data_IF_263115457493
#
_entry.id   IF_263115457493
#
_cell.length_a   1.000
_cell.length_b   1.000
_cell.length_c   1.000
_cell.angle_alpha   90.00
_cell.angle_beta   90.00
_cell.angle_gamma   90.00
#
_symmetry.space_group_name_H-M   'P 1'
#
loop_
_entity.id
_entity.type
_entity.pdbx_description
1 polymer ?
#
# COMPACT_ATOMS: atom_id res chain seq x y z
N UNK A 1 44.31 1.21 69.01
CA UNK A 1 44.91 1.22 68.15
C UNK A 1 45.16 0.69 66.74
N UNK A 2 44.39 0.72 65.55
CA UNK A 2 43.80 1.62 64.41
C UNK A 2 42.53 1.02 63.81
N UNK A 3 41.89 1.22 63.58
CA UNK A 3 40.64 1.37 62.44
C UNK A 3 40.75 -0.09 61.41
N UNK A 4 39.04 -0.74 61.97
CA UNK A 4 38.04 -0.59 60.72
C UNK A 4 38.36 -0.02 59.64
N UNK A 5 38.14 -0.82 58.61
CA UNK A 5 37.58 -0.01 56.76
C UNK A 5 37.90 -0.77 55.89
N UNK A 6 36.89 -1.89 55.93
CA UNK A 6 35.99 -2.40 54.55
C UNK A 6 35.47 -1.48 54.34
N UNK A 7 34.88 -0.43 53.46
CA UNK A 7 33.58 0.26 52.17
C UNK A 7 34.16 -0.43 51.71
N UNK A 8 32.96 -1.74 51.69
CA UNK A 8 32.46 -2.79 50.64
C UNK A 8 32.01 -1.71 49.03
N UNK A 9 32.41 -0.97 48.00
CA UNK A 9 31.66 -0.15 46.96
C UNK A 9 31.39 -1.20 46.04
N UNK A 10 30.18 -0.82 46.48
CA UNK A 10 28.73 -1.51 45.57
C UNK A 10 28.88 -0.30 44.13
N UNK A 11 29.64 -1.65 43.21
CA UNK A 11 29.84 -0.98 41.75
C UNK A 11 28.11 -0.96 41.01
N UNK A 12 27.83 0.37 40.40
CA UNK A 12 26.27 0.14 39.72
C UNK A 12 26.78 -0.68 38.72
N UNK A 13 26.64 -1.83 38.48
CA UNK A 13 26.84 -2.50 37.65
C UNK A 13 25.28 -2.80 36.70
N UNK A 14 24.22 -2.26 37.44
CA UNK A 14 23.08 -2.31 37.12
C UNK A 14 22.51 -1.58 36.22
N UNK A 15 22.51 -0.04 36.70
CA UNK A 15 22.51 1.01 36.22
C UNK A 15 22.89 1.23 34.86
N UNK A 16 24.48 0.51 34.59
CA UNK A 16 24.84 0.49 32.95
C UNK A 16 24.22 -0.69 32.13
N UNK A 17 23.99 -1.48 32.20
CA UNK A 17 23.13 -2.55 31.44
C UNK A 17 21.91 -1.95 30.96
N UNK A 18 20.96 -1.59 32.41
CA UNK A 18 20.06 -0.47 31.78
C UNK A 18 19.89 0.65 30.96
N UNK A 19 20.69 1.66 31.05
CA UNK A 19 21.20 2.28 30.12
C UNK A 19 21.41 2.12 28.73
N UNK A 20 22.17 0.92 28.69
CA UNK A 20 22.44 0.17 27.24
C UNK A 20 21.36 -0.48 26.30
N UNK A 21 20.11 -1.12 27.85
CA UNK A 21 18.89 -1.50 26.98
C UNK A 21 17.91 -0.60 26.51
N UNK A 22 17.73 0.71 27.44
CA UNK A 22 17.03 1.54 26.54
C UNK A 22 17.53 2.31 25.64
N UNK A 23 18.65 2.30 25.22
CA UNK A 23 19.34 3.26 23.80
C UNK A 23 19.42 2.12 22.45
N UNK A 24 18.95 1.19 22.79
CA UNK A 24 18.08 0.02 21.74
C UNK A 24 17.18 0.07 21.12
N UNK A 25 16.29 0.65 21.56
CA UNK A 25 14.62 0.78 21.42
C UNK A 25 14.84 2.24 20.60
N UNK A 26 15.43 2.45 19.68
CA UNK A 26 15.46 3.72 19.13
C UNK A 26 14.33 2.99 17.55
N UNK A 27 13.41 3.87 17.91
CA UNK A 27 12.05 4.27 16.82
C UNK A 27 11.98 3.58 15.24
N UNK A 28 11.21 2.57 15.36
CA UNK A 28 10.38 2.04 14.51
C UNK A 28 9.16 2.85 13.54
N UNK A 29 9.80 4.04 12.60
CA UNK A 29 8.80 4.54 12.37
C UNK A 29 8.26 3.90 11.01
N UNK A 30 7.04 3.60 11.38
CA UNK A 30 6.29 3.05 10.47
C UNK A 30 6.11 3.78 9.46
N UNK A 31 6.21 3.17 7.81
CA UNK A 31 6.10 3.80 6.44
C UNK A 31 4.56 4.91 6.89
N UNK A 32 4.30 5.75 6.72
CA UNK A 32 3.64 6.37 6.53
C UNK A 32 2.77 6.46 5.00
N UNK A 33 1.82 6.16 5.19
CA UNK A 33 0.98 6.14 3.43
C UNK A 33 1.19 7.60 3.09
N UNK A 34 1.30 7.72 1.66
CA UNK A 34 1.16 9.21 1.56
C UNK A 34 0.35 9.50 0.54
N UNK A 35 -1.25 8.71 0.90
CA UNK A 35 -2.10 8.52 0.46
C UNK A 35 -3.53 9.06 1.33
N UNK A 36 -4.46 9.69 0.85
CA UNK A 36 -5.24 9.51 1.80
C UNK A 36 -6.51 8.94 1.34
N UNK A 37 -7.18 8.15 1.61
CA UNK A 37 -8.35 6.68 1.00
C UNK A 37 -9.26 7.56 1.43
N UNK A 38 -9.92 7.79 0.29
CA UNK A 38 -11.58 7.44 0.04
C UNK A 38 -12.12 6.58 -0.27
N UNK A 39 -13.01 6.27 0.51
CA UNK A 39 -14.08 5.02 0.41
C UNK A 39 -15.12 4.94 -0.45
N UNK A 40 -15.52 4.20 -1.76
CA UNK A 40 -16.60 4.23 -2.42
C UNK A 40 -17.31 2.69 -2.85
N UNK A 41 -18.37 2.00 -2.12
CA UNK A 41 -19.23 1.45 -2.54
C UNK A 41 -19.52 1.37 -4.03
N UNK A 42 -19.30 0.10 -4.73
CA UNK A 42 -18.83 0.13 -6.06
C UNK A 42 -19.32 -1.68 -6.89
N UNK A 43 -19.89 -1.99 -8.17
CA UNK A 43 -20.34 -2.87 -8.43
C UNK A 43 -19.09 -3.17 -9.36
N UNK A 44 -18.15 -4.35 -9.19
CA UNK A 44 -17.30 -4.99 -9.53
C UNK A 44 -17.76 -6.25 -10.44
N UNK A 45 -16.74 -6.00 -11.77
CA UNK A 45 -16.57 -7.19 -12.30
C UNK A 45 -15.51 -7.64 -13.10
N UNK A 46 -15.03 -8.71 -13.01
CA UNK A 46 -13.62 -9.13 -13.64
C UNK A 46 -13.69 -9.87 -14.85
N UNK A 47 -12.77 -9.23 -15.73
CA UNK A 47 -12.65 -10.15 -17.16
C UNK A 47 -11.02 -10.11 -17.08
N UNK A 48 -10.51 -11.40 -18.39
CA UNK A 48 -9.32 -11.74 -18.46
C UNK A 48 -9.20 -10.78 -19.74
N UNK A 49 -8.15 -10.30 -20.39
CA UNK A 49 -7.42 -9.74 -22.15
C UNK A 49 -6.74 -11.15 -22.47
N UNK A 50 -7.79 -11.58 -22.95
CA UNK A 50 -7.68 -13.11 -24.02
C UNK A 50 -8.21 -12.59 -25.36
N UNK A 51 -7.34 -13.14 -26.19
CA UNK A 51 -7.25 -12.58 -27.79
C UNK A 51 -8.51 -13.52 -28.35
N UNK A 52 -8.84 -14.94 -27.80
CA UNK A 52 -10.10 -15.10 -27.96
C UNK A 52 -11.68 -14.50 -27.79
N UNK A 53 -11.25 -13.52 -26.67
CA UNK A 53 -12.65 -12.96 -25.79
C UNK A 53 -12.71 -11.06 -26.73
N UNK A 54 -11.67 -10.75 -27.33
CA UNK A 54 -11.58 -9.45 -27.70
C UNK A 54 -11.14 -9.72 -29.26
N UNK A 55 -11.77 -8.42 -30.07
CA UNK A 55 -11.76 -7.69 -31.45
C UNK A 55 -10.41 -7.22 -31.26
N UNK A 56 -9.27 -7.31 -31.96
CA UNK A 56 -7.91 -6.46 -31.65
C UNK A 56 -7.06 -7.12 -31.16
N UNK A 57 -6.51 -5.78 -30.53
CA UNK A 57 -5.16 -5.91 -29.75
C UNK A 57 -5.78 -5.50 -28.15
N UNK A 58 -5.62 -7.10 -27.56
CA UNK A 58 -6.21 -7.21 -26.12
C UNK A 58 -5.25 -6.34 -25.12
N UNK A 59 -4.10 -6.29 -25.31
CA UNK A 59 -3.12 -6.04 -24.60
C UNK A 59 -2.76 -4.26 -24.59
N UNK A 60 -4.11 -2.99 -25.56
CA UNK A 60 -4.12 -1.93 -25.44
C UNK A 60 -5.24 -1.59 -24.78
N UNK A 61 -5.28 -0.72 -23.80
CA UNK A 61 -6.37 -0.26 -22.61
C UNK A 61 -6.86 1.01 -24.07
N UNK A 62 -8.05 1.29 -23.11
CA UNK A 62 -8.93 2.76 -24.18
C UNK A 62 -7.97 3.69 -24.01
N UNK A 63 -7.04 4.01 -23.66
CA UNK A 63 -6.21 5.40 -23.38
C UNK A 63 -5.06 4.98 -24.49
N UNK A 64 -4.75 4.00 -24.31
CA UNK A 64 -3.53 3.56 -25.29
C UNK A 64 -2.17 2.84 -24.85
N UNK A 65 -2.52 2.68 -23.17
CA UNK A 65 -1.89 2.14 -22.52
C UNK A 65 -1.25 0.28 -22.77
N UNK A 66 -0.13 0.17 -22.44
CA UNK A 66 0.17 -1.06 -22.93
C UNK A 66 0.09 -2.29 -21.69
N UNK A 67 -1.30 -3.03 -21.71
CA UNK A 67 -1.14 -3.97 -20.91
C UNK A 67 -0.48 -5.18 -20.86
N UNK A 68 0.72 -5.84 -19.62
CA UNK A 68 0.92 -6.96 -19.42
C UNK A 68 0.70 -7.84 -18.69
N UNK A 69 0.98 -8.97 -18.84
CA UNK A 69 0.49 -10.06 -17.50
C UNK A 69 1.51 -9.64 -16.65
N UNK A 70 0.39 -9.63 -15.43
CA UNK A 70 1.13 -9.19 -13.71
C UNK A 70 0.69 -8.08 -13.52
N UNK A 71 0.67 -7.36 -14.32
CA UNK A 71 0.04 -6.04 -14.00
C UNK A 71 -1.39 -5.99 -12.77
N UNK A 72 -1.42 -5.41 -11.91
CA UNK A 72 -2.27 -4.86 -11.06
C UNK A 72 -3.25 -3.67 -11.57
N UNK A 73 -4.40 -3.86 -12.89
CA UNK A 73 -4.72 -2.85 -13.62
C UNK A 73 -6.11 -2.96 -12.91
N UNK A 74 -7.03 -1.84 -12.92
CA UNK A 74 -8.61 -1.62 -13.52
C UNK A 74 -8.93 -0.68 -14.52
N UNK A 75 -10.54 -1.33 -14.89
CA UNK A 75 -11.23 -0.36 -15.85
C UNK A 75 -12.16 0.64 -14.77
N UNK A 76 -12.10 1.67 -15.22
CA UNK A 76 -13.45 2.63 -14.38
C UNK A 76 -14.80 2.69 -15.12
N UNK A 77 -15.54 2.74 -14.72
CA UNK A 77 -16.56 3.69 -15.65
C UNK A 77 -16.58 4.79 -15.66
N UNK A 78 -17.48 5.40 -16.55
CA UNK A 78 -17.36 7.16 -16.91
C UNK A 78 -18.24 7.68 -15.91
N UNK A 79 -18.91 7.52 -14.95
CA UNK A 79 -19.75 8.00 -13.64
C UNK A 79 -18.33 8.02 -13.13
N UNK A 80 -17.98 6.93 -12.48
CA UNK A 80 -16.50 6.99 -11.61
C UNK A 80 -15.27 8.03 -12.23
N UNK A 81 -15.19 8.01 -13.25
CA UNK A 81 -14.40 8.95 -13.58
C UNK A 81 -14.93 10.35 -13.47
N UNK A 82 -16.14 10.71 -13.13
CA UNK A 82 -16.62 12.45 -13.17
C UNK A 82 -16.92 12.22 -11.43
N UNK A 83 -16.70 11.04 -10.75
CA UNK A 83 -16.41 11.12 -9.02
C UNK A 83 -14.93 11.23 -9.25
N UNK A 84 -14.14 11.14 -10.04
CA UNK A 84 -12.16 11.71 -9.69
C UNK A 84 -11.44 10.11 -9.58
N UNK A 85 -11.62 9.22 -10.06
CA UNK A 85 -11.00 8.07 -10.36
C UNK A 85 -9.99 8.13 -11.52
N UNK A 86 -10.04 9.01 -12.08
CA UNK A 86 -9.10 9.60 -13.17
C UNK A 86 -8.22 8.20 -13.50
N UNK A 87 -7.15 8.64 -14.77
CA UNK A 87 -6.13 7.44 -14.76
C UNK A 87 -5.13 7.78 -14.26
N UNK A 88 -4.33 6.53 -13.99
CA UNK A 88 -3.00 6.76 -13.08
C UNK A 88 -3.62 6.87 -11.35
N UNK A 89 -5.09 6.91 -10.94
CA UNK A 89 -5.15 6.81 -10.18
C UNK A 89 -4.99 5.91 -9.43
N UNK A 90 -4.66 5.62 -7.72
CA UNK A 90 -3.96 4.49 -7.33
C UNK A 90 -5.42 4.12 -6.45
N UNK A 91 -5.83 2.80 -6.65
CA UNK A 91 -6.85 2.46 -5.96
C UNK A 91 -7.18 0.93 -4.85
N UNK A 92 -7.83 0.73 -4.08
CA UNK A 92 -7.57 -0.30 -3.14
C UNK A 92 -8.81 -1.40 -3.23
N UNK A 93 -8.68 -1.98 -3.33
CA UNK A 93 -10.01 -3.31 -3.55
C UNK A 93 -10.40 -3.90 -2.31
N UNK A 94 -11.33 -3.97 -1.26
CA UNK A 94 -11.22 -4.66 -0.04
C UNK A 94 -11.42 -5.92 -0.30
N UNK A 95 -10.42 -6.60 0.45
CA UNK A 95 -10.47 -8.15 0.05
C UNK A 95 -9.21 -7.99 -0.99
N UNK A 96 -8.62 -7.08 -1.38
CA UNK A 96 -7.49 -8.12 -2.53
C UNK A 96 -5.93 -6.61 -1.59
N UNK A 97 -5.08 -7.70 -1.64
CA UNK A 97 -4.10 -7.09 -0.74
C UNK A 97 -2.62 -6.13 -2.02
N UNK A 98 -3.44 -6.23 -3.02
CA UNK A 98 -2.94 -5.25 -3.73
C UNK A 98 -3.27 -3.75 -4.10
N UNK A 99 -2.40 -2.71 -4.40
CA UNK A 99 -2.61 -1.55 -4.66
C UNK A 99 -3.37 -1.38 -6.63
N UNK A 100 -3.83 -1.29 -6.96
CA UNK A 100 -4.46 -1.34 -8.42
C UNK A 100 -3.96 0.08 -8.94
N UNK A 101 -3.97 0.30 -10.25
CA UNK A 101 -3.56 1.53 -10.77
C UNK A 101 -5.24 1.97 -11.95
N UNK A 102 -5.79 2.74 -12.04
CA UNK A 102 -6.62 2.69 -13.20
C UNK A 102 -6.13 3.20 -14.02
N UNK A 103 -5.98 2.27 -15.41
CA UNK A 103 -5.30 2.19 -16.75
C UNK A 103 -6.53 1.89 -17.95
N UNK A 104 -7.70 1.74 -17.77
CA UNK A 104 -8.59 1.95 -18.82
C UNK A 104 -9.94 1.99 -18.27
N UNK A 105 -10.71 2.38 -19.16
CA UNK A 105 -11.96 2.58 -19.04
C UNK A 105 -13.00 1.89 -19.41
N UNK A 106 -14.60 1.27 -19.12
CA UNK A 106 -15.21 0.97 -19.45
C UNK A 106 -16.40 1.50 -20.66
N UNK A 107 -17.07 0.82 -21.52
CA UNK A 107 -17.82 1.21 -22.52
C UNK A 107 -19.01 2.60 -22.10
N UNK A 108 -19.28 3.15 -22.54
CA UNK A 108 -19.57 4.56 -21.99
C UNK A 108 -21.27 4.62 -21.65
N UNK A 109 -21.89 3.48 -21.76
CA UNK A 109 -23.10 2.86 -20.99
C UNK A 109 -23.38 2.52 -19.91
N UNK A 110 -21.61 2.02 -19.30
CA UNK A 110 -21.36 0.96 -18.11
C UNK A 110 -21.53 2.37 -16.81
N UNK A 111 -22.04 1.60 -15.29
CA UNK A 111 -22.63 2.50 -14.70
C UNK A 111 -22.17 1.73 -13.44
N UNK A 112 -21.65 2.36 -12.12
CA UNK A 112 -21.17 1.57 -11.66
C UNK A 112 -22.34 1.04 -10.45
#
# INVERSE_FOLDING_TARGET
MINSGLKYYLRPVRASVFLLLVLFWSCNKEPEDPYVWKELKVKVTAYNSTLRQTDGNPFLAAWGDTLKPGMKVVAVSPDLLRLGLKRHTPVKIKGLDSVYVVLDKTHGRKRN
#
